data_IF_545826996845
#
_entry.id   IF_545826996845
#
_cell.length_a   1.000
_cell.length_b   1.000
_cell.length_c   1.000
_cell.angle_alpha   90.00
_cell.angle_beta   90.00
_cell.angle_gamma   90.00
#
_symmetry.space_group_name_H-M   'P 1'
#
loop_
_entity.id
_entity.type
_entity.pdbx_description
1 polymer ?
#
# COMPACT_ATOMS: atom_id res chain seq x y z
N UNK A 1 -5.24 -2.55 9.24
CA UNK A 1 -5.85 -1.82 7.91
C UNK A 1 -6.57 -3.10 7.20
N UNK A 2 -8.23 -2.13 7.10
CA UNK A 2 -8.70 -3.15 6.66
C UNK A 2 -9.88 -2.06 5.33
N UNK A 3 -10.57 -3.06 4.56
CA UNK A 3 -11.16 -2.18 3.46
C UNK A 3 -12.51 -1.96 3.89
N UNK A 4 -12.74 -3.49 4.43
CA UNK A 4 -14.02 -3.28 5.55
C UNK A 4 -14.54 -1.67 6.53
N UNK A 5 -13.04 -1.44 7.14
CA UNK A 5 -13.50 -0.72 8.22
C UNK A 5 -12.62 0.91 7.83
N UNK A 6 -12.34 0.57 6.07
CA UNK A 6 -12.48 2.37 6.00
C UNK A 6 -10.68 2.88 5.95
N UNK A 7 -10.41 2.09 6.44
CA UNK A 7 -8.65 2.87 7.50
C UNK A 7 -7.90 2.23 6.35
N UNK A 8 -7.60 1.82 5.05
CA UNK A 8 -6.86 1.58 4.60
C UNK A 8 -6.59 2.78 3.53
N UNK A 9 -5.06 2.84 3.05
CA UNK A 9 -4.73 4.08 2.16
C UNK A 9 -4.51 2.91 0.71
N UNK A 10 -5.36 3.01 0.00
CA UNK A 10 -5.07 2.44 -1.35
C UNK A 10 -4.22 2.55 -2.30
N UNK A 11 -3.52 2.19 -3.21
CA UNK A 11 -2.97 2.59 -3.86
C UNK A 11 -3.20 3.30 -5.51
N UNK A 12 -4.39 3.03 -5.55
CA UNK A 12 -5.55 3.37 -6.74
C UNK A 12 -5.82 5.10 -5.94
N UNK A 13 -5.89 5.60 -4.40
CA UNK A 13 -6.15 6.74 -4.29
C UNK A 13 -5.34 7.89 -4.56
N UNK A 14 -6.31 9.05 -5.11
CA UNK A 14 -5.65 10.08 -5.24
C UNK A 14 -4.54 10.15 -3.91
N UNK A 15 -3.93 12.19 -4.29
CA UNK A 15 -3.50 12.65 -3.66
C UNK A 15 -4.69 13.23 -1.92
N UNK A 16 -5.82 14.11 -3.26
CA UNK A 16 -6.97 14.67 -1.85
C UNK A 16 -7.56 13.33 -1.01
N UNK A 17 -7.84 12.38 -2.17
CA UNK A 17 -8.27 10.86 -0.83
C UNK A 17 -7.61 10.43 0.29
N UNK A 18 -6.06 10.47 -0.30
CA UNK A 18 -5.14 10.01 0.74
C UNK A 18 -4.69 11.30 1.73
N UNK A 19 -5.20 12.17 1.74
CA UNK A 19 -4.73 13.05 1.89
C UNK A 19 -6.39 13.53 3.41
N UNK A 20 -7.26 13.22 2.56
CA UNK A 20 -8.95 13.02 3.66
C UNK A 20 -8.59 11.82 4.93
N UNK A 21 -8.55 10.53 3.81
CA UNK A 21 -7.74 9.29 4.81
C UNK A 21 -6.90 9.31 6.15
N UNK A 22 -5.96 9.96 5.37
CA UNK A 22 -5.04 10.81 6.82
C UNK A 22 -5.47 11.64 7.73
N UNK A 23 -6.62 12.41 7.33
CA UNK A 23 -6.64 13.58 8.25
C UNK A 23 -8.38 12.98 9.38
N UNK A 24 -8.60 11.84 8.68
CA UNK A 24 -9.64 11.04 9.51
C UNK A 24 -9.14 10.23 10.71
N UNK A 25 -7.95 9.77 10.57
CA UNK A 25 -6.93 9.19 11.84
C UNK A 25 -7.52 9.80 13.56
N UNK A 26 -7.97 9.34 13.78
CA UNK A 26 -8.06 9.81 15.27
C UNK A 26 -6.22 9.69 15.98
N UNK A 27 -5.94 11.04 16.57
CA UNK A 27 -4.74 10.94 17.30
C UNK A 27 -4.97 11.54 18.90
N UNK A 28 -4.36 11.62 20.08
CA UNK A 28 -4.54 12.02 20.78
C UNK A 28 -4.34 13.54 20.79
N UNK A 29 -4.77 14.03 21.87
CA UNK A 29 -4.85 15.75 22.04
C UNK A 29 -3.10 16.36 22.49
N UNK A 30 -2.21 15.61 22.67
CA UNK A 30 -1.16 15.78 23.01
C UNK A 30 -0.25 16.52 22.01
N UNK A 31 0.35 17.85 22.39
CA UNK A 31 0.95 19.15 20.94
C UNK A 31 2.60 18.18 20.98
N UNK A 32 3.09 17.62 21.94
CA UNK A 32 4.48 16.65 21.87
C UNK A 32 4.22 15.26 21.17
N UNK A 33 4.84 15.16 19.93
CA UNK A 33 4.68 14.27 19.30
C UNK A 33 6.20 12.66 19.62
N UNK A 34 5.56 12.11 20.09
CA UNK A 34 6.12 11.05 20.75
C UNK A 34 6.01 9.52 19.71
N UNK A 35 7.30 8.94 19.66
CA UNK A 35 6.47 7.16 19.43
C UNK A 35 6.26 6.38 20.73
N UNK A 36 5.70 5.80 20.55
CA UNK A 36 4.92 5.40 21.64
C UNK A 36 3.38 4.28 20.92
N UNK A 37 3.87 2.85 20.65
CA UNK A 37 2.79 2.35 20.11
C UNK A 37 1.54 1.84 21.25
N UNK A 38 2.05 1.27 22.29
CA UNK A 38 1.13 1.16 23.37
C UNK A 38 0.31 2.25 24.26
N UNK A 39 0.55 3.52 24.15
CA UNK A 39 -0.18 4.65 24.78
C UNK A 39 -0.83 5.77 23.31
N UNK A 40 -0.22 5.66 22.58
CA UNK A 40 -0.32 6.59 21.57
C UNK A 40 -0.64 5.53 19.78
N UNK A 41 -1.22 4.58 19.97
CA UNK A 41 -1.60 4.11 18.65
C UNK A 41 -1.57 4.69 17.30
N UNK A 42 -2.50 5.70 17.33
CA UNK A 42 -2.77 6.42 16.40
C UNK A 42 -1.91 7.43 15.69
N UNK A 43 -1.15 7.90 16.62
CA UNK A 43 0.33 8.67 16.61
C UNK A 43 1.20 8.02 16.04
N UNK A 44 1.47 7.12 16.23
CA UNK A 44 2.26 6.03 16.46
C UNK A 44 2.69 5.43 15.32
N UNK A 45 1.06 4.99 14.48
CA UNK A 45 1.03 4.17 13.31
C UNK A 45 1.16 5.45 12.15
N UNK A 46 0.71 6.97 12.26
CA UNK A 46 1.13 7.83 11.40
C UNK A 46 2.55 8.11 11.07
N UNK A 47 3.04 7.90 12.47
CA UNK A 47 4.65 8.35 12.29
C UNK A 47 5.49 7.33 11.49
N UNK A 48 5.04 5.76 11.62
CA UNK A 48 5.42 4.44 11.09
C UNK A 48 5.15 4.70 9.44
N UNK A 49 3.74 5.33 9.46
CA UNK A 49 3.68 5.35 7.93
C UNK A 49 4.87 6.49 7.42
N UNK A 50 5.08 7.63 8.02
CA UNK A 50 5.47 8.55 7.42
C UNK A 50 7.26 8.15 7.49
N UNK A 51 7.92 7.37 8.38
CA UNK A 51 9.26 6.59 8.96
C UNK A 51 9.52 5.76 7.51
N UNK A 52 8.42 4.82 7.29
CA UNK A 52 8.53 4.14 5.94
C UNK A 52 8.46 4.94 4.85
N UNK A 53 7.74 6.16 4.59
CA UNK A 53 7.96 6.85 3.14
C UNK A 53 9.42 7.02 3.16
N UNK A 54 9.56 8.52 4.27
CA UNK A 54 11.19 9.08 4.40
C UNK A 54 11.82 8.14 4.22
N UNK A 55 12.21 7.04 4.65
CA UNK A 55 13.08 5.97 5.03
C UNK A 55 14.07 6.27 6.44
N UNK A 56 13.24 7.11 7.63
CA UNK A 56 13.94 7.08 8.71
C UNK A 56 13.08 6.27 9.92
N UNK A 57 13.61 6.81 10.91
CA UNK A 57 13.17 6.11 11.86
C UNK A 57 11.46 6.50 12.35
N UNK A 58 10.75 5.70 12.99
CA UNK A 58 9.71 7.05 13.37
C UNK A 58 10.30 8.05 14.58
N UNK A 59 11.02 7.46 15.89
CA UNK A 59 11.70 8.59 16.56
C UNK A 59 11.94 9.93 15.89
N UNK A 60 12.84 9.64 14.69
CA UNK A 60 13.32 11.02 13.90
C UNK A 60 12.63 11.67 13.50
N UNK A 61 11.01 10.67 12.98
CA UNK A 61 10.22 12.02 12.25
C UNK A 61 9.51 12.13 13.44
N UNK A 62 8.72 11.80 15.23
CA UNK A 62 8.74 12.45 16.10
C UNK A 62 9.42 13.68 16.60
N UNK A 63 10.80 13.66 16.59
CA UNK A 63 11.90 14.38 17.19
C UNK A 63 11.81 15.71 16.17
N UNK A 64 11.70 15.53 14.80
CA UNK A 64 11.39 16.72 13.86
C UNK A 64 9.74 17.18 13.84
N UNK A 65 8.99 17.23 14.48
CA UNK A 65 7.93 17.69 14.65
C UNK A 65 7.25 18.43 15.63
N UNK A 66 8.52 17.67 16.74
CA UNK A 66 8.29 18.11 18.56
C UNK A 66 7.13 18.71 18.69
N UNK A 67 6.51 19.70 19.16
CA UNK A 67 5.38 20.19 19.52
C UNK A 67 4.66 20.69 18.76
N UNK A 68 4.82 20.53 17.87
CA UNK A 68 4.07 21.22 17.06
C UNK A 68 1.77 20.29 16.37
N UNK A 69 2.25 19.10 17.46
CA UNK A 69 0.84 18.44 17.74
C UNK A 69 0.78 17.54 16.40
N UNK A 70 -0.72 17.05 16.81
CA UNK A 70 -1.13 15.96 15.92
C UNK A 70 -1.57 16.45 14.23
N UNK A 71 -1.91 17.89 13.82
CA UNK A 71 -2.02 18.73 12.93
C UNK A 71 -0.75 18.02 11.92
N UNK A 72 0.40 18.91 12.44
CA UNK A 72 1.89 19.18 11.30
C UNK A 72 2.56 17.21 11.19
N UNK A 73 1.80 16.49 12.29
CA UNK A 73 2.06 15.38 11.60
C UNK A 73 0.82 14.53 10.54
N UNK A 74 -0.19 15.10 10.62
CA UNK A 74 -0.71 14.88 9.95
C UNK A 74 -0.80 15.22 8.30
N UNK A 75 0.18 16.37 8.14
CA UNK A 75 0.54 16.99 7.31
C UNK A 75 1.75 16.76 6.72
N UNK A 76 2.46 16.09 7.48
CA UNK A 76 4.09 15.76 6.83
C UNK A 76 3.56 14.41 6.54
N UNK A 77 2.87 13.75 7.28
CA UNK A 77 2.38 12.13 6.77
C UNK A 77 1.86 12.06 5.61
N UNK A 78 0.83 13.15 5.48
CA UNK A 78 0.55 13.49 3.70
C UNK A 78 1.42 13.39 2.62
N UNK A 79 1.97 14.85 2.88
CA UNK A 79 2.92 14.85 1.69
C UNK A 79 4.28 13.93 1.64
N UNK A 80 4.83 13.24 2.44
CA UNK A 80 5.90 11.82 2.69
C UNK A 80 5.07 10.82 1.93
N UNK A 81 3.59 10.34 2.06
CA UNK A 81 2.45 9.20 0.98
C UNK A 81 2.79 9.72 0.01
N UNK A 82 2.00 10.92 -0.22
CA UNK A 82 1.89 11.50 -1.44
C UNK A 82 3.39 11.11 -2.73
N UNK A 83 4.26 12.01 -1.81
CA UNK A 83 5.44 12.09 -2.45
C UNK A 83 5.99 10.14 -3.09
N UNK A 84 5.39 9.58 -1.90
CA UNK A 84 6.18 8.07 -1.98
C UNK A 84 5.60 7.27 -3.27
N UNK A 85 4.30 7.74 -3.26
CA UNK A 85 3.32 7.04 -4.39
C UNK A 85 2.94 7.58 -5.59
N UNK A 86 3.65 8.91 -5.74
CA UNK A 86 3.60 9.61 -6.50
C UNK A 86 3.94 8.81 -8.17
N UNK A 87 5.30 8.31 -8.21
CA UNK A 87 5.82 7.44 -9.57
C UNK A 87 5.41 6.42 -9.67
N UNK A 88 4.53 5.78 -8.43
CA UNK A 88 3.69 4.11 -8.64
C UNK A 88 2.49 5.03 -9.61
N UNK A 89 1.62 6.29 -9.06
CA UNK A 89 0.47 6.74 -9.63
C UNK A 89 0.47 7.14 -10.92
N UNK A 90 1.86 7.57 -11.41
CA UNK A 90 2.13 7.96 -12.75
C UNK A 90 2.67 6.80 -13.68
N UNK A 91 2.59 5.76 -13.30
CA UNK A 91 3.21 4.22 -13.72
C UNK A 91 2.03 4.15 -14.08
N UNK A 92 0.93 3.79 -13.08
CA UNK A 92 -0.59 3.17 -13.52
C UNK A 92 -1.48 3.83 -13.89
N UNK A 93 -0.97 5.26 -14.54
CA UNK A 93 -1.91 6.30 -15.47
C UNK A 93 -1.41 6.04 -16.77
N UNK A 94 -0.28 5.25 -16.96
CA UNK A 94 0.80 5.41 -18.37
C UNK A 94 -0.09 4.17 -18.66
N UNK A 95 0.04 2.77 -17.70
CA UNK A 95 -0.56 1.31 -18.01
C UNK A 95 -2.29 1.41 -18.01
N UNK A 96 -2.66 2.46 -17.88
CA UNK A 96 -4.55 2.80 -18.13
C UNK A 96 -4.49 3.15 -19.48
N UNK A 97 -3.80 3.66 -20.14
CA UNK A 97 -3.68 3.98 -21.44
C UNK A 97 -4.46 2.91 -22.39
N UNK A 98 -3.44 1.54 -21.94
CA UNK A 98 -3.82 0.89 -22.72
C UNK A 98 -4.43 -0.40 -22.38
N UNK A 99 -5.29 -0.28 -23.08
CA UNK A 99 -6.91 -1.12 -22.77
C UNK A 99 -6.32 -2.18 -23.36
N UNK A 100 -5.85 -2.83 -23.68
CA UNK A 100 -5.48 -3.95 -24.33
C UNK A 100 -4.39 -5.15 -23.28
N UNK A 101 -3.22 -4.34 -22.70
CA UNK A 101 -2.38 -4.59 -21.69
C UNK A 101 -3.05 -5.53 -20.79
N UNK A 102 -3.94 -5.57 -19.88
CA UNK A 102 -4.35 -6.33 -18.95
C UNK A 102 -4.91 -7.50 -19.71
N UNK A 103 -5.85 -7.19 -20.83
CA UNK A 103 -6.25 -8.47 -21.49
C UNK A 103 -4.90 -9.74 -22.00
N UNK A 104 -3.92 -8.94 -22.05
CA UNK A 104 -2.76 -9.69 -23.32
C UNK A 104 -2.45 -10.57 -21.73
N UNK A 105 -1.84 -9.78 -21.06
CA UNK A 105 -1.41 -10.01 -19.56
C UNK A 105 -1.95 -11.43 -19.30
N UNK A 106 -3.17 -11.27 -19.00
CA UNK A 106 -4.39 -12.44 -18.85
C UNK A 106 -4.27 -13.58 -19.68
N UNK A 107 -3.94 -13.48 -21.15
CA UNK A 107 -3.94 -14.46 -22.43
C UNK A 107 -2.75 -15.21 -21.80
N UNK A 108 -1.60 -14.51 -21.72
CA UNK A 108 -0.48 -15.34 -22.17
C UNK A 108 -0.30 -15.88 -20.24
N UNK A 109 -0.62 -15.55 -19.21
CA UNK A 109 -0.48 -15.79 -18.32
C UNK A 109 -1.95 -17.26 -18.26
N UNK A 110 -2.88 -17.46 -18.87
CA UNK A 110 -3.78 -18.22 -19.27
C UNK A 110 -3.51 -19.76 -19.96
N UNK A 111 -1.98 -18.99 -20.78
CA UNK A 111 -1.75 -19.76 -21.95
C UNK A 111 -0.41 -21.13 -21.13
N UNK A 112 0.55 -20.19 -20.18
CA UNK A 112 1.38 -20.93 -19.50
C UNK A 112 0.85 -21.66 -18.50
N UNK A 113 -0.21 -21.40 -17.47
CA UNK A 113 -0.79 -22.29 -16.55
C UNK A 113 -1.71 -23.09 -17.67
N UNK A 114 -2.42 -22.90 -18.73
CA UNK A 114 -3.10 -24.44 -19.44
C UNK A 114 -1.46 -25.09 -19.65
N UNK A 115 -0.61 -25.26 -20.02
CA UNK A 115 0.90 -25.39 -20.41
C UNK A 115 0.94 -26.66 -19.73
N UNK A 116 1.35 -25.64 -18.16
CA UNK A 116 2.04 -26.14 -16.88
C UNK A 116 0.84 -27.92 -16.63
N UNK A 117 -0.49 -26.98 -16.67
CA UNK A 117 -1.68 -28.03 -16.10
C UNK A 117 -1.80 -29.27 -17.27
N UNK A 118 -1.63 -29.30 -18.86
CA UNK A 118 -1.82 -30.57 -19.24
C UNK A 118 -0.23 -30.88 -19.18
N UNK A 119 1.07 -30.69 -18.96
CA UNK A 119 1.90 -31.26 -18.56
C UNK A 119 1.97 -32.75 -17.34
N UNK A 120 1.53 -31.70 -16.96
CA UNK A 120 1.47 -32.24 -15.30
C UNK A 120 -0.01 -33.76 -15.25
N UNK A 121 -1.34 -33.31 -16.20
CA UNK A 121 -2.05 -34.03 -16.32
C UNK A 121 -1.71 -35.27 -17.28
N UNK A 122 -1.05 -35.01 -17.89
CA UNK A 122 -0.11 -36.24 -18.85
C UNK A 122 0.62 -37.09 -18.20
N UNK A 123 1.50 -36.20 -17.22
CA UNK A 123 2.57 -37.54 -16.73
C UNK A 123 1.38 -37.95 -15.64
N UNK A 124 0.39 -37.54 -14.44
CA UNK A 124 -0.42 -38.48 -13.82
C UNK A 124 -1.16 -39.64 -14.87
N UNK A 125 -1.57 -38.99 -16.10
CA UNK A 125 -2.54 -40.11 -16.65
C UNK A 125 -1.37 -41.05 -17.12
N UNK A 126 0.02 -41.12 -17.97
CA UNK A 126 0.96 -41.63 -17.70
C UNK A 126 1.03 -42.83 -16.67
N UNK A 127 1.77 -42.39 -15.40
CA UNK A 127 1.29 -42.77 -13.70
C UNK A 127 0.59 -43.80 -13.71
N UNK A 128 -0.99 -43.40 -14.08
CA UNK A 128 -2.28 -44.27 -13.74
C UNK A 128 -2.42 -45.34 -14.74
N UNK A 129 -2.02 -44.80 -16.02
CA UNK A 129 -1.99 -46.03 -17.57
C UNK A 129 -3.48 -45.92 -18.13
N UNK A 130 -3.58 -44.89 -17.65
CA UNK A 130 -4.76 -43.73 -18.67
C UNK A 130 -4.54 -42.88 -19.78
N UNK A 131 -3.73 -43.66 -20.23
CA UNK A 131 -3.13 -42.56 -21.92
C UNK A 131 -3.74 -43.60 -22.26
N UNK A 132 -4.92 -42.88 -23.57
CA UNK A 132 -5.94 -43.90 -24.89
C UNK A 132 -5.25 -43.17 -25.90
#
# INVERSE_FOLDING_TARGET
MSKSYGNAIALSMTEDETAAAIRRTITDIDRLISFDPLSRPGVSALLSTAALCLGKRPEEVAAQIGDQGSGELKRLTTDAVNSFFAPIRARRAELAQDSGLASEVLRRGNDRANSIAATTLDEVRTAMGTLY
#
